data_IF_572093982471
#
_entry.id   IF_572093982471
#
_cell.length_a   1.000
_cell.length_b   1.000
_cell.length_c   1.000
_cell.angle_alpha   90.00
_cell.angle_beta   90.00
_cell.angle_gamma   90.00
#
_symmetry.space_group_name_H-M   'P 1'
#
loop_
_entity.id
_entity.type
_entity.pdbx_description
1 polymer ?
#
# COMPACT_ATOMS: atom_id res chain seq x y z
N UNK A 1 43.94 -24.09 -21.79
CA UNK A 1 43.16 -24.02 -20.85
C UNK A 1 42.99 -25.03 -19.58
N UNK A 2 43.37 -25.18 -18.47
CA UNK A 2 43.05 -26.00 -17.15
C UNK A 2 41.40 -25.91 -16.81
N UNK A 3 40.74 -27.17 -17.24
CA UNK A 3 39.41 -27.06 -16.45
C UNK A 3 39.14 -27.80 -15.30
N UNK A 4 38.16 -28.16 -14.47
CA UNK A 4 37.87 -29.05 -13.75
C UNK A 4 36.87 -29.11 -13.99
N UNK A 5 36.08 -30.49 -14.46
CA UNK A 5 35.16 -31.07 -14.81
C UNK A 5 34.33 -32.19 -13.80
N UNK A 6 32.76 -31.55 -13.47
CA UNK A 6 32.15 -32.42 -12.73
C UNK A 6 30.96 -33.20 -14.09
N UNK A 7 31.31 -34.68 -14.39
CA UNK A 7 30.53 -35.13 -15.19
C UNK A 7 29.45 -36.22 -13.93
N UNK A 8 28.07 -35.81 -14.31
CA UNK A 8 27.18 -36.37 -14.43
C UNK A 8 26.71 -37.79 -14.69
N UNK A 9 26.42 -38.97 -14.37
CA UNK A 9 25.85 -39.95 -14.68
C UNK A 9 25.17 -40.09 -16.44
N UNK A 10 24.50 -38.94 -16.64
CA UNK A 10 24.05 -38.67 -17.82
C UNK A 10 25.07 -38.31 -18.74
N UNK A 11 26.11 -38.41 -18.70
CA UNK A 11 27.42 -37.73 -19.45
C UNK A 11 27.25 -36.27 -19.16
N UNK A 12 26.37 -35.34 -18.95
CA UNK A 12 26.31 -34.04 -18.94
C UNK A 12 27.40 -33.49 -17.78
N UNK A 13 28.14 -32.27 -18.15
CA UNK A 13 29.03 -32.01 -17.42
C UNK A 13 29.07 -29.86 -16.90
N UNK A 14 29.46 -29.98 -15.48
CA UNK A 14 29.50 -28.81 -14.89
C UNK A 14 31.09 -28.71 -14.90
N UNK A 15 31.78 -27.15 -15.44
CA UNK A 15 32.60 -26.77 -15.74
C UNK A 15 33.09 -25.52 -15.09
N UNK A 16 33.85 -25.92 -14.26
CA UNK A 16 34.95 -24.44 -13.84
C UNK A 16 36.17 -24.62 -14.42
N UNK A 17 36.24 -23.06 -15.59
CA UNK A 17 37.65 -22.71 -16.12
C UNK A 17 37.97 -20.92 -15.24
N UNK A 18 39.25 -21.66 -15.45
CA UNK A 18 40.05 -19.72 -15.66
C UNK A 18 39.24 -18.44 -16.92
N UNK A 19 39.29 -17.26 -16.22
CA UNK A 19 39.27 -16.46 -17.11
C UNK A 19 40.32 -16.43 -18.19
N UNK A 20 39.65 -15.71 -19.38
CA UNK A 20 40.64 -15.32 -20.71
C UNK A 20 41.72 -14.61 -20.36
N UNK A 21 41.69 -14.03 -19.32
CA UNK A 21 42.78 -13.15 -18.77
C UNK A 21 43.53 -13.06 -16.94
N UNK A 22 44.13 -13.82 -16.82
CA UNK A 22 45.17 -13.65 -15.81
C UNK A 22 45.85 -13.13 -15.23
N UNK A 23 46.00 -12.07 -14.89
CA UNK A 23 47.22 -11.06 -14.23
C UNK A 23 48.27 -11.72 -13.22
N UNK A 24 48.05 -12.79 -12.66
CA UNK A 24 48.56 -13.71 -11.08
C UNK A 24 47.61 -14.61 -10.81
N UNK A 25 48.46 -15.45 -10.68
CA UNK A 25 47.72 -16.50 -9.79
C UNK A 25 46.68 -16.41 -8.92
N UNK A 26 45.83 -16.69 -9.05
CA UNK A 26 44.32 -16.41 -7.78
C UNK A 26 44.41 -17.98 -7.11
N UNK A 27 44.05 -17.75 -5.23
CA UNK A 27 43.67 -18.96 -4.55
C UNK A 27 42.55 -19.03 -4.53
N UNK A 28 41.60 -19.54 -4.15
CA UNK A 28 40.19 -19.51 -3.47
C UNK A 28 40.32 -20.59 -2.10
N UNK A 29 39.97 -19.93 -0.92
CA UNK A 29 40.39 -21.06 0.02
C UNK A 29 39.23 -21.45 0.24
N UNK A 30 38.09 -22.68 -0.25
CA UNK A 30 37.08 -23.08 0.55
C UNK A 30 36.62 -22.94 2.22
N UNK A 31 35.30 -23.18 2.53
CA UNK A 31 35.18 -23.03 4.03
C UNK A 31 35.87 -24.15 4.75
N UNK A 32 36.04 -23.92 5.66
CA UNK A 32 36.38 -25.78 6.54
C UNK A 32 34.77 -26.08 7.35
N UNK A 33 34.13 -25.80 6.90
CA UNK A 33 32.56 -26.67 7.72
C UNK A 33 31.45 -26.07 6.67
N UNK A 34 30.51 -26.86 6.59
CA UNK A 34 29.27 -26.42 5.62
C UNK A 34 28.17 -25.38 6.39
N UNK A 35 27.77 -24.77 5.19
CA UNK A 35 27.09 -23.95 5.45
C UNK A 35 25.56 -24.41 6.14
N UNK A 36 24.61 -22.99 6.63
CA UNK A 36 23.40 -23.77 6.58
C UNK A 36 22.83 -23.04 5.60
N UNK A 37 21.12 -23.39 5.90
CA UNK A 37 20.25 -23.20 4.64
C UNK A 37 20.20 -21.74 4.62
N UNK A 38 19.88 -21.02 3.08
CA UNK A 38 19.95 -19.78 3.35
C UNK A 38 21.05 -18.67 3.09
N UNK A 39 22.25 -19.02 3.42
CA UNK A 39 23.99 -18.87 3.03
C UNK A 39 24.59 -18.60 1.71
N UNK A 40 24.81 -17.80 1.81
CA UNK A 40 25.68 -17.88 0.22
C UNK A 40 26.79 -17.97 0.71
N UNK A 41 27.82 -18.33 -0.41
CA UNK A 41 29.44 -17.84 -0.17
C UNK A 41 29.79 -16.96 -0.69
N UNK A 42 30.51 -16.12 0.05
CA UNK A 42 31.29 -14.61 0.08
C UNK A 42 32.26 -14.94 0.15
N UNK A 43 32.99 -14.00 -0.68
CA UNK A 43 34.62 -13.79 -0.74
C UNK A 43 34.75 -12.07 0.63
N UNK A 44 36.19 -12.58 1.01
CA UNK A 44 36.71 -11.53 1.47
C UNK A 44 37.57 -10.54 0.98
N UNK A 45 37.62 -10.56 -0.44
CA UNK A 45 38.88 -9.61 -1.18
C UNK A 45 39.86 -10.32 -1.79
N UNK A 46 40.56 -11.31 -0.45
CA UNK A 46 41.57 -11.49 -0.27
C UNK A 46 41.82 -13.67 -0.89
N UNK A 47 40.89 -14.17 -1.54
CA UNK A 47 41.02 -14.97 -1.57
C UNK A 47 40.30 -16.03 -0.63
N UNK A 48 39.83 -15.76 0.35
CA UNK A 48 39.21 -16.42 1.29
C UNK A 48 37.45 -16.73 0.93
N UNK A 49 37.05 -17.79 1.31
CA UNK A 49 35.70 -18.11 1.00
C UNK A 49 34.66 -18.24 2.50
N UNK A 50 33.64 -17.82 3.05
CA UNK A 50 33.00 -18.32 3.98
C UNK A 50 31.53 -18.02 3.77
N UNK A 51 30.68 -18.91 4.25
CA UNK A 51 29.19 -18.50 3.84
C UNK A 51 29.04 -17.50 4.70
N UNK A 52 27.68 -16.45 4.86
CA UNK A 52 27.21 -15.69 4.95
C UNK A 52 25.87 -15.69 4.86
N UNK A 53 25.17 -15.02 5.51
CA UNK A 53 23.62 -14.88 5.93
C UNK A 53 23.52 -13.14 4.77
N UNK A 54 22.87 -13.41 3.46
CA UNK A 54 22.35 -11.92 3.70
C UNK A 54 21.42 -10.93 5.25
N UNK A 55 22.67 -9.85 4.65
CA UNK A 55 22.51 -8.50 5.28
C UNK A 55 21.57 -8.02 5.02
N UNK A 56 19.94 -8.41 6.31
CA UNK A 56 18.78 -7.34 5.55
C UNK A 56 19.08 -6.38 6.40
N UNK A 57 18.91 -5.29 5.64
CA UNK A 57 19.07 -4.14 6.47
C UNK A 57 18.22 -3.75 7.36
N UNK A 58 18.53 -4.81 8.70
CA UNK A 58 18.17 -4.33 10.15
C UNK A 58 17.88 -2.72 10.42
N UNK A 59 16.81 -1.78 10.79
CA UNK A 59 17.24 -0.42 10.85
C UNK A 59 16.68 0.24 9.74
N UNK A 60 17.28 0.17 8.56
CA UNK A 60 16.16 0.99 7.00
C UNK A 60 14.90 0.75 7.39
N UNK A 61 14.29 1.40 6.84
CA UNK A 61 12.75 1.73 7.12
C UNK A 61 12.61 1.66 5.79
N UNK A 62 11.63 0.34 5.23
CA UNK A 62 11.19 0.09 4.26
C UNK A 62 10.10 -0.34 4.15
N UNK A 63 9.01 -0.61 2.86
CA UNK A 63 7.96 -0.99 2.52
C UNK A 63 7.93 -2.69 3.29
N UNK A 64 6.88 -2.60 3.98
CA UNK A 64 6.92 -4.05 4.67
C UNK A 64 6.01 -4.79 3.78
N UNK A 65 4.72 -3.97 3.23
CA UNK A 65 3.58 -4.35 3.01
C UNK A 65 3.03 -3.37 2.29
N UNK A 66 2.34 -3.48 0.84
CA UNK A 66 1.34 -2.60 0.29
C UNK A 66 0.44 -3.71 -0.96
N UNK A 67 -0.52 -2.92 -0.80
CA UNK A 67 -1.39 -3.19 -1.56
C UNK A 67 -2.16 -2.04 -2.07
N UNK A 68 -3.12 -2.01 -3.24
CA UNK A 68 -3.92 -1.53 -4.04
C UNK A 68 -4.68 -2.35 -4.56
N UNK A 69 -6.34 -1.76 -4.11
CA UNK A 69 -7.63 -2.69 -3.94
C UNK A 69 -8.72 -1.85 -4.83
N UNK A 70 -9.37 -1.86 -6.11
CA UNK A 70 -10.56 -1.77 -6.40
C UNK A 70 -11.80 -2.15 -5.59
N UNK A 71 -12.51 -1.61 -5.32
CA UNK A 71 -13.52 -1.65 -4.46
C UNK A 71 -15.13 -2.78 -5.27
N UNK A 72 -14.64 -3.84 -5.56
CA UNK A 72 -15.50 -4.53 -6.55
C UNK A 72 -15.61 -5.94 -5.52
N UNK A 73 -15.27 -5.98 -4.29
CA UNK A 73 -15.13 -7.09 -3.43
C UNK A 73 -14.60 -8.05 -3.76
N UNK A 74 -12.93 -7.40 -4.36
CA UNK A 74 -11.55 -8.55 -4.28
C UNK A 74 -11.44 -8.61 -2.85
N UNK A 75 -10.51 -9.53 -2.80
CA UNK A 75 -9.52 -9.89 -1.60
C UNK A 75 -8.06 -10.13 -1.88
N UNK A 76 -7.20 -9.26 -1.05
CA UNK A 76 -5.65 -9.93 -0.88
C UNK A 76 -5.42 -10.27 0.34
N UNK A 77 -4.59 -11.32 0.04
CA UNK A 77 -3.83 -12.05 1.43
C UNK A 77 -2.98 -11.21 1.96
N UNK A 78 -2.57 -10.71 3.33
CA UNK A 78 -1.46 -10.38 3.43
C UNK A 78 -0.99 -11.06 4.83
N UNK A 79 0.16 -10.42 5.42
CA UNK A 79 1.03 -11.10 6.25
C UNK A 79 -0.11 -11.38 7.64
N UNK A 80 -1.35 -10.78 8.38
CA UNK A 80 -1.87 -10.98 9.29
C UNK A 80 -3.59 -11.39 9.07
N UNK A 81 -3.32 -11.94 7.35
CA UNK A 81 -5.04 -12.26 7.39
C UNK A 81 -5.17 -11.70 5.76
N UNK A 82 -6.57 -11.62 5.70
CA UNK A 82 -7.08 -11.15 4.29
C UNK A 82 -8.04 -9.81 4.44
N UNK A 83 -7.31 -8.83 3.60
CA UNK A 83 -8.26 -7.95 3.44
C UNK A 83 -8.78 -7.97 2.27
N UNK A 84 -10.46 -7.51 2.43
CA UNK A 84 -11.80 -7.69 1.60
C UNK A 84 -12.25 -6.13 1.11
N UNK A 85 -12.19 -5.78 0.45
CA UNK A 85 -13.53 -4.33 -0.31
C UNK A 85 -14.46 -4.74 -0.68
N UNK A 86 -15.13 -3.56 -0.35
CA UNK A 86 -16.57 -3.43 -0.36
C UNK A 86 -16.72 -3.43 -2.02
N UNK A 87 -17.85 -4.30 -2.34
CA UNK A 87 -18.27 -4.09 -3.89
C UNK A 87 -19.17 -3.00 -4.27
N UNK A 88 -18.47 -2.01 -4.65
CA UNK A 88 -19.31 -0.82 -4.89
C UNK A 88 -20.27 -0.61 -6.72
N UNK A 89 -21.74 -1.07 -6.21
CA UNK A 89 -22.51 -1.68 -7.90
C UNK A 89 -23.02 -0.04 -8.06
N UNK A 90 -23.21 1.18 -7.31
CA UNK A 90 -23.92 2.52 -7.06
C UNK A 90 -23.48 3.26 -6.87
N UNK A 91 -23.56 4.06 -8.01
CA UNK A 91 -23.33 6.15 -6.65
C UNK A 91 -23.92 6.06 -5.54
N UNK A 92 -23.02 7.07 -4.90
CA UNK A 92 -23.70 7.28 -3.63
C UNK A 92 -23.96 8.63 -3.67
N UNK A 93 -24.93 9.72 -2.98
CA UNK A 93 -25.43 10.86 -2.75
C UNK A 93 -24.98 11.28 -1.40
N UNK A 94 -24.16 12.35 -1.13
CA UNK A 94 -23.87 12.63 -0.09
C UNK A 94 -24.85 13.29 1.19
N UNK A 95 -25.28 13.26 1.92
CA UNK A 95 -25.79 13.55 3.01
C UNK A 95 -25.55 14.92 3.34
N UNK A 96 -26.08 15.57 4.43
CA UNK A 96 -25.53 16.56 4.83
C UNK A 96 -25.40 16.32 6.79
N UNK A 97 -24.96 14.67 6.74
CA UNK A 97 -24.77 14.33 7.77
C UNK A 97 -23.45 13.16 7.95
N UNK A 98 -22.46 13.37 8.55
CA UNK A 98 -21.18 12.59 7.96
C UNK A 98 -21.47 11.12 8.24
N UNK A 99 -21.96 10.53 6.77
CA UNK A 99 -21.95 8.92 6.59
C UNK A 99 -20.26 8.34 5.94
N UNK A 100 -20.29 6.77 6.40
CA UNK A 100 -19.26 6.31 5.69
C UNK A 100 -19.32 5.94 4.47
N UNK A 101 -18.21 6.80 3.77
CA UNK A 101 -18.29 6.14 2.09
C UNK A 101 -18.15 4.82 1.61
N UNK A 102 -18.67 4.62 0.74
CA UNK A 102 -18.84 3.01 0.14
C UNK A 102 -17.60 3.03 -0.58
N UNK A 103 -17.35 1.36 -0.44
CA UNK A 103 -15.67 0.98 -0.40
C UNK A 103 -14.83 1.59 0.30
N UNK A 104 -14.64 2.43 1.01
CA UNK A 104 -13.49 3.39 1.78
C UNK A 104 -13.04 2.00 3.18
N UNK A 105 -14.06 1.19 3.21
CA UNK A 105 -13.68 0.57 4.57
C UNK A 105 -13.16 -0.73 4.18
N UNK A 106 -11.96 -0.92 5.47
CA UNK A 106 -10.85 -2.21 4.98
C UNK A 106 -11.34 -2.66 6.67
N UNK A 107 -10.83 -3.44 6.81
CA UNK A 107 -9.54 -4.31 8.12
C UNK A 107 -8.66 -4.67 7.77
N UNK A 108 -7.71 -4.36 8.17
CA UNK A 108 -6.24 -4.01 8.22
C UNK A 108 -5.29 -4.28 9.57
N UNK A 109 -4.36 -5.21 9.74
CA UNK A 109 -3.49 -5.75 10.70
C UNK A 109 -2.28 -5.47 10.21
N UNK A 110 -1.32 -4.82 10.58
CA UNK A 110 -0.21 -4.17 10.19
C UNK A 110 0.97 -5.78 10.17
N UNK A 111 2.03 -5.78 9.46
CA UNK A 111 2.93 -7.20 9.93
C UNK A 111 3.71 -6.40 10.96
N UNK A 112 4.34 -7.35 11.60
CA UNK A 112 5.59 -6.94 12.79
C UNK A 112 6.52 -6.56 12.06
N UNK A 113 6.76 -5.41 13.20
CA UNK A 113 8.57 -4.23 12.60
C UNK A 113 7.68 -3.12 11.57
N UNK A 114 6.31 -3.17 11.49
CA UNK A 114 5.66 -1.82 11.20
C UNK A 114 5.77 -0.88 12.28
N UNK A 115 6.35 0.78 11.76
CA UNK A 115 5.96 1.76 12.52
C UNK A 115 5.30 2.90 11.98
N UNK A 116 4.51 2.47 10.72
CA UNK A 116 3.80 3.82 10.21
C UNK A 116 3.15 3.17 8.83
N UNK A 117 1.88 3.30 9.02
CA UNK A 117 0.75 2.62 8.11
C UNK A 117 0.31 4.40 7.34
N UNK A 118 0.32 4.23 6.19
CA UNK A 118 -0.40 5.04 4.71
C UNK A 118 -1.52 4.38 4.62
N UNK A 119 -2.92 4.67 4.64
CA UNK A 119 -4.12 4.36 4.43
C UNK A 119 -4.77 5.67 3.22
N UNK A 120 -5.14 5.10 2.09
CA UNK A 120 -5.05 5.40 0.79
C UNK A 120 -7.16 5.46 0.13
N UNK A 121 -7.75 5.99 0.10
CA UNK A 121 -8.77 5.79 -0.67
C UNK A 121 -8.65 6.81 -1.67
N UNK A 122 -9.30 6.41 -2.53
CA UNK A 122 -9.38 7.41 -3.91
C UNK A 122 -11.14 7.20 -4.91
N UNK A 123 -11.55 8.29 -4.97
CA UNK A 123 -12.98 8.33 -5.85
C UNK A 123 -13.27 9.26 -6.22
N UNK A 124 -13.88 9.25 -7.21
CA UNK A 124 -14.46 10.60 -7.72
C UNK A 124 -16.13 11.66 -6.83
N UNK A 125 -16.18 12.68 -6.78
CA UNK A 125 -17.49 13.08 -6.26
C UNK A 125 -17.74 14.57 -7.42
N UNK A 126 -18.88 14.37 -7.55
CA UNK A 126 -19.55 14.94 -9.06
C UNK A 126 -20.20 15.95 -8.48
N UNK A 127 -20.93 17.16 -8.47
CA UNK A 127 -21.89 17.67 -8.54
C UNK A 127 -23.24 17.26 -9.14
N UNK A 128 -23.97 17.31 -8.57
CA UNK A 128 -25.39 16.78 -9.26
C UNK A 128 -26.62 17.47 -9.14
N UNK A 129 -26.82 19.00 -9.12
CA UNK A 129 -27.55 19.61 -9.46
C UNK A 129 -27.15 20.95 -9.64
N UNK A 130 -27.95 21.77 -9.92
CA UNK A 130 -28.43 23.20 -11.13
C UNK A 130 -27.49 24.53 -10.09
N UNK A 131 -27.02 24.22 -9.27
CA UNK A 131 -26.40 25.70 -8.23
C UNK A 131 -25.11 25.53 -8.30
N UNK A 132 -24.49 24.94 -9.57
CA UNK A 132 -22.88 25.49 -10.20
C UNK A 132 -21.60 25.74 -8.60
N UNK A 133 -22.05 24.43 -7.98
CA UNK A 133 -21.19 24.58 -6.55
C UNK A 133 -21.29 22.94 -6.11
N UNK A 134 -19.52 22.78 -5.91
CA UNK A 134 -19.25 21.56 -5.54
C UNK A 134 -19.08 21.79 -4.02
N UNK A 135 -19.60 21.57 -2.43
CA UNK A 135 -19.53 22.02 -1.53
C UNK A 135 -19.37 20.61 -0.54
N UNK A 136 -17.66 20.06 -0.05
CA UNK A 136 -18.34 18.84 1.06
C UNK A 136 -17.25 19.04 1.63
N UNK A 137 -17.47 17.68 2.80
CA UNK A 137 -16.29 17.54 3.75
C UNK A 137 -16.20 16.52 3.90
N UNK A 138 -14.99 15.69 4.25
CA UNK A 138 -14.76 14.33 5.07
C UNK A 138 -13.28 14.54 6.08
N UNK A 139 -13.43 12.85 6.94
CA UNK A 139 -12.35 12.45 7.55
C UNK A 139 -12.19 11.73 7.45
N UNK A 140 -11.10 10.89 7.52
CA UNK A 140 -10.62 9.49 8.02
C UNK A 140 -10.82 9.15 9.54
N UNK A 141 -11.51 8.00 9.53
CA UNK A 141 -11.87 7.26 11.43
C UNK A 141 -10.75 6.31 11.42
N UNK A 142 -10.36 5.50 12.56
CA UNK A 142 -10.11 4.01 12.65
C UNK A 142 -10.80 3.63 13.66
N UNK A 143 -11.06 2.66 13.75
CA UNK A 143 -11.74 1.95 14.47
C UNK A 143 -13.21 2.86 15.39
N UNK A 144 -14.11 3.91 14.33
CA UNK A 144 -14.90 4.30 14.42
C UNK A 144 -14.51 5.99 15.46
N UNK A 145 -13.13 5.76 15.76
CA UNK A 145 -12.80 7.29 16.21
C UNK A 145 -12.39 8.44 15.00
N UNK A 146 -12.77 9.41 15.23
CA UNK A 146 -12.40 10.22 13.66
C UNK A 146 -10.95 10.89 14.28
N UNK A 147 -9.97 10.81 13.09
CA UNK A 147 -8.86 11.29 12.82
C UNK A 147 -8.65 12.85 12.87
N UNK A 148 -8.78 13.86 13.73
CA UNK A 148 -9.56 15.29 14.02
C UNK A 148 -8.24 15.44 12.58
N UNK A 149 -6.84 15.59 12.90
CA UNK A 149 -5.36 15.85 11.64
C UNK A 149 -6.29 15.87 9.62
N UNK A 150 -7.26 14.64 9.66
CA UNK A 150 -7.87 14.07 8.38
C UNK A 150 -8.56 14.83 7.76
N UNK A 151 -9.43 15.58 8.51
CA UNK A 151 -10.37 16.69 7.87
C UNK A 151 -10.32 17.81 7.09
N UNK A 152 -10.52 17.78 6.27
CA UNK A 152 -10.56 18.08 5.31
C UNK A 152 -12.30 18.88 4.38
N UNK A 153 -12.19 20.08 3.78
CA UNK A 153 -13.05 19.96 2.92
C UNK A 153 -13.14 20.92 2.04
N UNK A 154 -13.74 20.91 0.91
CA UNK A 154 -13.60 20.82 -0.61
C UNK A 154 -14.60 22.35 -0.96
N UNK A 155 -14.37 22.93 -1.57
CA UNK A 155 -15.58 23.95 -2.08
C UNK A 155 -14.78 24.31 -3.81
N UNK A 156 -15.54 24.43 -4.39
CA UNK A 156 -15.70 25.17 -5.84
C UNK A 156 -16.89 25.83 -6.19
N UNK A 157 -16.76 26.80 -7.11
CA UNK A 157 -17.89 27.67 -7.73
C UNK A 157 -18.33 27.17 -8.98
N UNK A 158 -18.04 26.41 -9.51
CA UNK A 158 -18.44 26.80 -11.12
C UNK A 158 -19.06 25.09 -11.30
N UNK A 159 -20.33 25.07 -12.68
CA UNK A 159 -21.12 24.03 -12.65
C UNK A 159 -20.23 23.22 -13.63
N UNK A 160 -21.08 21.71 -12.97
CA UNK A 160 -20.57 20.63 -13.78
C UNK A 160 -19.55 20.20 -13.29
N UNK A 161 -18.87 20.38 -12.07
CA UNK A 161 -17.49 20.00 -11.55
C UNK A 161 -17.43 18.57 -11.13
N UNK A 162 -16.40 17.86 -11.54
CA UNK A 162 -15.59 16.88 -10.54
C UNK A 162 -14.87 16.82 -10.09
N UNK A 163 -14.59 16.63 -9.17
CA UNK A 163 -13.19 16.20 -8.04
C UNK A 163 -12.66 14.50 -7.48
N UNK A 164 -11.55 14.66 -8.14
CA UNK A 164 -10.99 13.50 -7.68
C UNK A 164 -10.34 13.82 -6.15
N UNK A 165 -11.51 13.05 -5.34
CA UNK A 165 -11.13 13.37 -3.95
C UNK A 165 -9.94 12.34 -3.32
N UNK A 166 -8.78 12.13 -3.03
CA UNK A 166 -7.52 11.49 -2.76
C UNK A 166 -7.29 11.56 -1.35
N UNK A 167 -7.71 10.73 -0.87
CA UNK A 167 -7.61 10.68 0.99
C UNK A 167 -6.87 10.29 1.27
N UNK A 168 -5.51 10.91 2.12
CA UNK A 168 -4.13 10.02 2.13
C UNK A 168 -4.06 10.29 3.57
N UNK A 169 -3.85 9.55 4.79
CA UNK A 169 -3.33 9.69 5.88
C UNK A 169 -1.83 8.66 6.56
N UNK A 170 -1.39 9.68 6.85
CA UNK A 170 -0.47 8.58 7.68
C UNK A 170 -0.46 8.25 8.74
N UNK A 171 0.13 7.40 9.64
CA UNK A 171 -0.41 7.33 10.97
C UNK A 171 0.89 6.18 11.87
N UNK A 172 1.43 6.88 12.79
CA UNK A 172 2.47 6.03 13.15
C UNK A 172 1.82 4.64 14.25
N UNK A 173 1.94 3.10 14.14
CA UNK A 173 1.91 2.12 15.11
C UNK A 173 2.74 1.45 16.04
N UNK A 174 2.52 0.56 16.92
CA UNK A 174 3.86 0.28 17.44
C UNK A 174 4.52 1.14 18.58
N UNK A 175 3.76 2.78 19.06
CA UNK A 175 4.39 3.62 19.88
C UNK A 175 4.62 3.69 20.93
N UNK A 176 4.06 2.59 21.80
CA UNK A 176 4.19 2.34 23.08
C UNK A 176 3.49 3.10 23.80
N UNK A 177 2.56 3.85 23.19
CA UNK A 177 1.97 4.91 24.02
C UNK A 177 0.65 4.50 23.75
N UNK A 178 -0.52 6.18 24.27
CA UNK A 178 -2.11 5.65 24.15
C UNK A 178 -2.15 6.05 22.34
N UNK A 179 -3.67 5.50 22.25
CA UNK A 179 -4.39 5.57 21.07
C UNK A 179 -4.33 7.45 20.93
N UNK A 180 -4.32 7.57 19.84
CA UNK A 180 -4.14 9.58 19.04
C UNK A 180 -5.28 9.58 18.27
N UNK A 181 -6.83 10.05 19.05
CA UNK A 181 -7.49 10.56 18.23
C UNK A 181 -7.42 12.31 17.08
N UNK A 182 -6.17 12.71 17.17
CA UNK A 182 -5.95 13.47 16.67
C UNK A 182 -4.54 13.29 15.38
N UNK A 183 -3.69 12.28 15.23
CA UNK A 183 -3.51 11.71 14.36
C UNK A 183 -3.21 10.66 13.73
N UNK A 184 -4.33 10.04 14.67
CA UNK A 184 -4.35 8.27 14.61
C UNK A 184 -3.26 7.10 14.50
N UNK A 185 -1.96 7.82 16.07
CA UNK A 185 -1.68 6.93 15.73
C UNK A 185 -1.77 5.65 16.93
N UNK A 186 -1.07 4.68 17.06
CA UNK A 186 -1.79 3.41 17.48
C UNK A 186 -0.65 2.85 18.83
N UNK A 187 -0.88 2.53 19.77
CA UNK A 187 0.24 1.77 20.71
C UNK A 187 0.87 0.82 20.28
N UNK A 188 0.32 -0.35 19.44
CA UNK A 188 0.83 -1.71 19.27
C UNK A 188 0.06 -1.86 17.59
N UNK A 189 0.39 -3.07 17.20
CA UNK A 189 -0.07 -3.89 15.67
C UNK A 189 -1.62 -4.54 16.21
N UNK A 190 -2.41 -3.76 16.26
CA UNK A 190 -3.82 -4.19 16.63
C UNK A 190 -4.41 -4.56 14.90
N UNK A 191 -5.59 -5.11 14.90
CA UNK A 191 -6.48 -5.13 13.66
C UNK A 191 -7.59 -3.98 13.63
N UNK A 192 -7.28 -2.95 12.73
CA UNK A 192 -7.90 -1.91 12.84
C UNK A 192 -8.98 -1.82 11.51
N UNK A 193 -9.97 -1.13 12.04
CA UNK A 193 -11.29 -0.63 10.99
C UNK A 193 -10.72 0.87 10.47
N UNK A 194 -10.71 1.07 9.09
CA UNK A 194 -9.97 1.96 8.47
C UNK A 194 -11.00 2.68 7.49
N UNK A 195 -11.72 3.75 7.81
CA UNK A 195 -12.89 4.10 6.49
C UNK A 195 -12.95 5.66 6.88
N UNK A 196 -13.07 6.08 5.25
CA UNK A 196 -13.95 7.77 5.30
C UNK A 196 -15.33 8.02 5.52
N UNK A 197 -15.25 9.43 6.04
CA UNK A 197 -16.71 9.49 6.13
C UNK A 197 -16.48 10.64 5.32
N UNK A 198 -17.71 11.30 4.56
CA UNK A 198 -17.74 12.16 3.73
C UNK A 198 -19.35 12.88 4.54
N UNK A 199 -19.66 13.99 3.87
CA UNK A 199 -20.74 14.51 3.97
C UNK A 199 -21.11 16.20 3.01
N UNK A 200 -22.67 16.25 2.28
CA UNK A 200 -22.13 17.39 1.66
C UNK A 200 -22.25 18.62 2.43
N UNK A 201 -22.52 20.15 2.35
CA UNK A 201 -22.45 21.12 3.39
C UNK A 201 -23.85 21.21 3.48
N UNK A 202 -25.29 21.12 2.52
CA UNK A 202 -26.02 21.43 2.80
C UNK A 202 -27.44 21.00 1.64
N UNK A 203 -28.49 20.94 1.49
CA UNK A 203 -29.57 20.41 0.79
C UNK A 203 -29.51 21.08 -0.41
N UNK A 204 -29.07 22.11 -0.63
CA UNK A 204 -28.94 23.00 -1.48
C UNK A 204 -27.15 22.76 -2.40
N UNK A 205 -25.96 21.91 -1.98
CA UNK A 205 -25.02 21.79 -2.76
C UNK A 205 -24.84 19.86 -2.75
N UNK A 206 -25.91 19.43 -3.71
CA UNK A 206 -25.86 18.22 -3.69
C UNK A 206 -24.41 17.75 -4.04
N UNK A 207 -23.91 16.58 -3.82
CA UNK A 207 -22.74 15.90 -4.41
C UNK A 207 -22.80 14.34 -4.35
N UNK A 208 -22.59 13.49 -5.59
CA UNK A 208 -22.67 12.23 -5.56
C UNK A 208 -21.16 11.65 -5.89
N UNK A 209 -20.72 10.98 -5.32
CA UNK A 209 -19.76 9.61 -4.79
C UNK A 209 -19.80 8.53 -5.97
N UNK A 210 -18.60 8.45 -6.36
CA UNK A 210 -18.34 7.15 -7.60
C UNK A 210 -19.07 7.52 -8.67
N UNK A 211 -19.15 8.70 -9.36
CA UNK A 211 -20.49 9.33 -10.07
C UNK A 211 -19.36 10.15 -11.41
N UNK A 212 -19.16 9.95 -12.63
CA UNK A 212 -18.40 10.30 -13.95
C UNK A 212 -19.16 10.66 -14.93
N UNK A 213 -19.77 12.23 -15.01
CA UNK A 213 -20.43 12.58 -16.49
C UNK A 213 -19.63 12.63 -17.68
N UNK A 214 -19.54 11.64 -18.53
CA UNK A 214 -18.90 11.54 -19.62
C UNK A 214 -19.18 12.28 -20.53
N UNK A 215 -18.92 13.42 -21.11
CA UNK A 215 -19.04 14.39 -22.23
C UNK A 215 -18.78 13.49 -23.42
N UNK A 216 -20.05 12.94 -23.86
CA UNK A 216 -19.97 12.69 -25.65
C UNK A 216 -20.96 13.72 -26.68
N UNK A 217 -20.53 13.67 -27.69
CA UNK A 217 -20.89 14.86 -28.50
C UNK A 217 -22.20 14.51 -29.01
N UNK A 218 -23.20 13.56 -28.49
CA UNK A 218 -24.43 12.92 -28.66
C UNK A 218 -24.97 12.58 -27.16
N UNK A 219 -24.77 12.57 -26.77
CA UNK A 219 -25.42 11.88 -25.10
C UNK A 219 -24.57 12.14 -24.07
N UNK A 220 -24.97 12.43 -22.74
CA UNK A 220 -24.20 12.24 -21.11
C UNK A 220 -24.46 11.22 -20.80
N UNK A 221 -23.36 10.30 -20.43
CA UNK A 221 -23.10 8.68 -20.40
C UNK A 221 -22.88 9.10 -18.80
N UNK A 222 -23.53 8.72 -17.75
CA UNK A 222 -23.23 8.52 -16.43
C UNK A 222 -22.44 6.90 -15.89
N UNK A 223 -21.73 6.88 -15.95
CA UNK A 223 -20.75 6.25 -15.67
C UNK A 223 -20.37 5.97 -13.90
N UNK A 224 -20.56 4.22 -13.22
CA UNK A 224 -20.30 4.20 -12.00
C UNK A 224 -18.06 4.27 -12.15
N UNK A 225 -17.24 4.86 -11.20
CA UNK A 225 -16.08 4.87 -10.96
C UNK A 225 -16.04 4.56 -9.95
N UNK A 226 -15.88 3.14 -9.67
CA UNK A 226 -15.66 2.61 -8.24
C UNK A 226 -14.22 2.87 -8.03
N UNK A 227 -14.22 3.03 -6.63
CA UNK A 227 -12.92 3.41 -5.98
C UNK A 227 -12.40 2.60 -5.76
N UNK A 228 -10.56 3.26 -5.41
CA UNK A 228 -9.72 2.39 -4.87
C UNK A 228 -9.61 2.58 -3.27
N UNK A 229 -9.23 1.32 -2.55
CA UNK A 229 -8.34 2.02 -1.62
C UNK A 229 -7.04 0.97 -1.18
N UNK A 230 -6.21 1.33 -0.43
CA UNK A 230 -4.81 1.29 -0.45
C UNK A 230 -4.05 1.27 1.04
N UNK A 231 -2.77 0.47 1.18
CA UNK A 231 -2.13 0.76 2.01
C UNK A 231 -0.81 0.26 1.80
N UNK A 232 0.01 1.02 2.51
CA UNK A 232 1.57 0.70 3.01
C UNK A 232 1.94 1.39 4.08
N UNK A 233 2.28 -0.47 4.63
CA UNK A 233 3.02 -0.69 5.57
C UNK A 233 4.36 -0.16 5.49
N UNK A 234 5.26 0.23 6.01
CA UNK A 234 6.42 1.00 6.34
C UNK A 234 7.30 0.74 8.15
N UNK A 235 8.33 -0.02 7.62
CA UNK A 235 9.18 0.00 9.17
C UNK A 235 10.45 -1.43 8.72
N UNK A 236 10.59 -1.92 9.36
CA UNK A 236 11.89 -2.34 9.92
C UNK A 236 11.66 -3.97 9.61
N UNK A 237 12.62 -4.73 8.49
CA UNK A 237 12.63 -6.32 9.22
C UNK A 237 13.01 -6.85 10.76
N UNK A 238 12.15 -7.32 11.24
CA UNK A 238 12.72 -7.85 12.61
C UNK A 238 13.45 -9.39 12.18
#
# INVERSE_FOLDING_TARGET
MSELNFTHSNGNKVKLTTPDTLAANKTFKLPGADGSSGQFLKTDGSGALSFATPAINTGSLQVLEQFYLLADGRSVTTANGTVTTENVTSTETLTDVYAVMDGSKITYQPPTGTTDVIYEYRTVISETGNNNRLLYSWYMAIDGVLISQSKETYMNAASGYVHDLWVKQAFKVNTGGSNSSTTGDRAGLPSMELKVYARRWDNTYPATAHYVTYWVPSASANLLKKPHVGITAIGSVV
#
